data_IF_751731056373
#
_entry.id   IF_751731056373
#
_cell.length_a   1.000
_cell.length_b   1.000
_cell.length_c   1.000
_cell.angle_alpha   90.00
_cell.angle_beta   90.00
_cell.angle_gamma   90.00
#
_symmetry.space_group_name_H-M   'P 1'
#
loop_
_entity.id
_entity.type
_entity.pdbx_description
1 polymer ?
#
# COMPACT_ATOMS: atom_id res chain seq x y z
N UNK A 1 0.05 -45.93 -33.05
CA UNK A 1 0.97 -45.82 -32.14
C UNK A 1 1.00 -44.32 -31.76
N UNK A 2 0.37 -44.19 -30.57
CA UNK A 2 0.16 -43.02 -30.02
C UNK A 2 0.87 -42.07 -28.94
N UNK A 3 1.77 -41.26 -29.84
CA UNK A 3 3.13 -40.44 -28.65
C UNK A 3 1.83 -39.41 -27.61
N UNK A 4 1.56 -39.98 -26.39
CA UNK A 4 1.36 -39.51 -25.55
C UNK A 4 2.58 -37.96 -25.11
N UNK A 5 2.14 -36.83 -26.02
CA UNK A 5 2.46 -35.50 -25.18
C UNK A 5 2.19 -34.91 -23.96
N UNK A 6 2.93 -35.67 -22.70
CA UNK A 6 2.62 -35.42 -21.61
C UNK A 6 2.90 -33.70 -21.93
N UNK A 7 2.60 -33.07 -21.61
CA UNK A 7 2.52 -31.39 -21.91
C UNK A 7 2.69 -31.54 -19.70
N UNK A 8 3.76 -31.56 -19.34
CA UNK A 8 3.93 -31.03 -18.29
C UNK A 8 4.13 -29.60 -18.00
N UNK A 9 2.73 -29.34 -17.57
CA UNK A 9 2.60 -28.16 -17.15
C UNK A 9 3.73 -28.00 -15.84
N UNK A 10 4.64 -27.02 -15.77
CA UNK A 10 5.45 -27.33 -14.59
C UNK A 10 4.47 -26.06 -13.71
N UNK A 11 3.47 -26.43 -12.92
CA UNK A 11 2.79 -25.57 -12.40
C UNK A 11 4.10 -25.06 -11.51
N UNK A 12 4.70 -23.83 -11.82
CA UNK A 12 5.38 -23.10 -10.89
C UNK A 12 4.61 -23.07 -9.76
N UNK A 13 4.83 -24.13 -8.54
CA UNK A 13 4.22 -23.33 -7.70
C UNK A 13 4.50 -22.02 -6.95
N UNK A 14 3.26 -21.45 -6.57
CA UNK A 14 3.23 -19.93 -6.57
C UNK A 14 3.74 -20.15 -4.79
N UNK A 15 4.92 -19.52 -5.10
CA UNK A 15 6.04 -19.28 -3.32
C UNK A 15 5.48 -18.32 -2.75
N UNK A 16 5.45 -18.58 -1.52
CA UNK A 16 4.93 -18.12 -0.03
C UNK A 16 5.10 -16.24 -0.46
N UNK A 17 6.39 -16.18 -1.04
CA UNK A 17 6.43 -14.52 -1.42
C UNK A 17 4.95 -13.50 -2.08
N UNK A 18 4.12 -13.75 -2.36
CA UNK A 18 3.17 -13.58 -3.28
C UNK A 18 2.25 -13.02 -1.61
N UNK A 19 2.29 -14.08 -0.62
CA UNK A 19 1.20 -13.28 0.21
C UNK A 19 2.42 -12.20 1.08
N UNK A 20 3.50 -11.94 1.12
CA UNK A 20 4.45 -10.55 1.80
C UNK A 20 3.81 -9.57 1.75
N UNK A 21 2.75 -9.00 0.49
CA UNK A 21 2.21 -8.11 0.12
C UNK A 21 1.16 -7.73 1.46
N UNK A 22 0.33 -8.77 1.42
CA UNK A 22 -1.05 -8.70 2.05
C UNK A 22 -0.65 -8.74 3.44
N UNK A 23 0.12 -9.60 3.87
CA UNK A 23 1.04 -9.77 5.02
C UNK A 23 1.46 -8.50 5.96
N UNK A 24 2.27 -7.55 4.83
CA UNK A 24 2.67 -5.92 5.22
C UNK A 24 1.62 -5.02 5.53
N UNK A 25 0.25 -5.41 4.61
CA UNK A 25 -1.11 -4.46 4.37
C UNK A 25 -1.76 -4.64 5.97
N UNK A 26 -1.82 -5.62 6.27
CA UNK A 26 -2.37 -6.13 7.31
C UNK A 26 -1.29 -5.80 8.63
N UNK A 27 -0.61 -6.31 8.81
CA UNK A 27 0.56 -5.70 9.60
C UNK A 27 0.82 -3.81 10.04
N UNK A 28 0.37 -3.44 8.97
CA UNK A 28 0.08 -1.68 8.90
C UNK A 28 -1.36 -1.62 9.77
N UNK A 29 -2.53 -2.43 8.87
CA UNK A 29 -3.85 -2.16 9.85
C UNK A 29 -3.23 -2.31 11.34
N UNK A 30 -2.82 -3.09 11.55
CA UNK A 30 -2.61 -3.07 13.48
C UNK A 30 -1.79 -2.11 13.69
N UNK A 31 -0.81 -1.81 12.84
CA UNK A 31 0.05 -0.61 13.50
C UNK A 31 -0.96 0.45 13.39
N UNK A 32 -1.28 1.08 12.90
CA UNK A 32 -2.19 1.94 12.39
C UNK A 32 -3.82 2.11 13.77
N UNK A 33 -3.86 0.88 13.70
CA UNK A 33 -5.07 0.70 14.56
C UNK A 33 -4.84 0.67 16.41
N UNK A 34 -3.24 0.80 16.54
CA UNK A 34 -2.55 1.25 17.93
C UNK A 34 -2.56 2.72 18.21
N UNK A 35 -2.47 3.42 16.79
CA UNK A 35 -2.62 5.29 17.57
C UNK A 35 -4.22 5.31 17.61
N UNK A 36 -5.34 4.81 17.56
CA UNK A 36 -7.04 4.78 17.55
C UNK A 36 -6.85 5.50 18.82
N UNK A 37 -6.25 4.67 19.79
CA UNK A 37 -6.25 5.18 21.14
C UNK A 37 -5.52 6.64 21.18
N UNK A 38 -3.96 6.95 21.00
CA UNK A 38 -3.57 8.17 21.48
C UNK A 38 -4.41 9.24 20.72
N UNK A 39 -4.71 8.88 19.65
CA UNK A 39 -5.43 10.40 18.82
C UNK A 39 -6.65 9.82 19.07
N UNK A 40 -7.67 9.41 20.07
CA UNK A 40 -9.03 9.73 20.76
C UNK A 40 -8.80 10.19 21.80
N UNK A 41 -7.18 10.64 22.40
CA UNK A 41 -7.05 11.04 23.41
C UNK A 41 -6.76 12.56 23.14
N UNK A 42 -6.81 12.89 22.04
CA UNK A 42 -6.53 14.29 21.43
C UNK A 42 -5.06 14.52 21.07
N UNK A 43 -3.98 13.34 20.73
CA UNK A 43 -2.45 13.16 20.46
C UNK A 43 -2.33 13.05 19.23
N UNK A 44 -2.11 14.33 18.47
CA UNK A 44 -1.52 14.19 16.99
C UNK A 44 -0.49 14.19 16.86
N UNK A 45 0.06 13.26 16.34
CA UNK A 45 1.30 12.73 16.15
C UNK A 45 1.85 13.96 14.34
N UNK A 46 2.41 14.58 14.31
CA UNK A 46 2.88 15.19 13.38
C UNK A 46 4.54 15.10 13.54
N UNK A 47 4.54 14.71 12.19
CA UNK A 47 6.41 14.76 11.48
C UNK A 47 6.48 15.68 10.28
N UNK A 48 7.58 16.13 10.73
CA UNK A 48 7.71 16.77 9.24
C UNK A 48 9.09 16.47 9.43
N UNK A 49 9.31 16.59 7.81
CA UNK A 49 10.56 16.21 7.59
C UNK A 49 11.03 17.39 6.48
N UNK A 50 12.03 18.44 6.69
CA UNK A 50 12.37 19.42 5.92
C UNK A 50 13.20 19.01 4.79
N UNK A 51 12.57 19.30 3.52
CA UNK A 51 13.02 19.24 2.32
C UNK A 51 13.81 19.91 1.40
N UNK A 52 12.91 21.04 1.27
CA UNK A 52 13.89 22.04 0.61
C UNK A 52 13.83 23.51 2.01
N UNK A 53 14.56 23.27 2.70
CA UNK A 53 14.78 24.62 3.59
C UNK A 53 14.74 25.78 3.32
N UNK A 54 15.34 26.32 2.06
CA UNK A 54 15.47 27.33 1.78
C UNK A 54 14.35 28.05 0.61
N UNK A 55 13.27 26.75 0.36
CA UNK A 55 12.05 27.16 0.17
C UNK A 55 10.96 27.27 1.17
N UNK A 56 11.32 27.07 2.04
CA UNK A 56 10.39 26.59 3.15
C UNK A 56 9.06 25.65 2.85
N UNK A 57 9.64 24.73 2.68
CA UNK A 57 8.75 23.21 1.95
C UNK A 57 9.14 22.57 2.79
N UNK A 58 8.70 21.77 3.56
CA UNK A 58 8.54 20.79 4.27
C UNK A 58 7.40 19.41 4.02
N UNK A 59 7.92 18.34 4.22
CA UNK A 59 7.11 17.02 4.35
C UNK A 59 6.39 17.24 5.62
N UNK A 60 5.22 17.75 5.43
CA UNK A 60 4.66 17.48 6.75
C UNK A 60 3.40 16.66 6.68
N UNK A 61 3.65 15.44 7.82
CA UNK A 61 2.39 14.78 8.04
C UNK A 61 1.97 14.88 9.16
N UNK A 62 0.54 14.63 9.09
CA UNK A 62 -0.30 14.75 10.25
C UNK A 62 -1.44 13.56 10.28
N UNK A 63 -0.95 12.99 11.49
CA UNK A 63 -2.14 11.78 11.75
C UNK A 63 -3.50 12.21 12.80
N UNK A 64 -3.94 12.96 12.13
CA UNK A 64 -6.01 13.31 12.94
C UNK A 64 -6.48 11.72 12.96
N UNK A 65 -7.97 12.09 13.56
CA UNK A 65 -8.71 11.35 13.39
C UNK A 65 -9.38 10.94 12.58
N UNK A 66 -9.46 11.95 11.48
CA UNK A 66 -10.10 11.76 10.19
C UNK A 66 -9.59 10.72 8.99
N UNK A 67 -7.89 11.24 9.30
CA UNK A 67 -6.81 10.55 8.46
C UNK A 67 -6.55 8.84 8.66
N UNK A 68 -6.22 8.96 10.15
CA UNK A 68 -6.33 7.64 10.78
C UNK A 68 -7.93 6.85 10.38
N UNK A 69 -8.67 7.62 10.55
CA UNK A 69 -10.07 6.16 9.53
C UNK A 69 -9.63 6.22 8.15
N UNK A 70 -9.59 6.94 7.72
CA UNK A 70 -9.41 6.49 5.87
C UNK A 70 -8.00 5.87 5.79
N UNK A 71 -6.49 5.93 6.71
CA UNK A 71 -5.82 5.00 7.15
C UNK A 71 -5.78 3.25 6.83
N UNK A 72 -6.47 3.17 8.07
CA UNK A 72 -7.05 2.13 8.54
C UNK A 72 -8.08 0.92 7.23
N UNK A 73 -8.86 1.85 6.52
CA UNK A 73 -10.07 1.64 5.53
C UNK A 73 -8.89 1.22 4.34
N UNK A 74 -7.99 2.37 3.93
CA UNK A 74 -7.06 1.66 3.21
C UNK A 74 -6.23 0.69 3.04
N UNK A 75 -5.55 0.74 4.57
CA UNK A 75 -4.64 -0.41 4.72
C UNK A 75 -5.55 -1.94 4.85
N UNK A 76 -6.96 -1.72 5.54
CA UNK A 76 -7.67 -2.73 5.58
C UNK A 76 -8.82 -3.55 4.28
N UNK A 77 -8.95 -2.92 3.61
CA UNK A 77 -9.12 -3.01 1.94
C UNK A 77 -7.81 -3.47 1.33
N UNK A 78 -6.95 -2.97 1.19
CA UNK A 78 -6.00 -2.74 0.63
C UNK A 78 -5.31 -4.64 0.97
N UNK A 79 -5.56 -4.78 2.10
CA UNK A 79 -4.83 -6.29 3.01
C UNK A 79 -5.50 -7.26 2.10
N UNK A 80 -7.09 -7.02 1.88
CA UNK A 80 -8.27 -8.32 1.50
C UNK A 80 -7.79 -8.12 -0.30
N UNK A 81 -7.48 -7.43 -0.72
CA UNK A 81 -7.35 -6.86 -2.29
C UNK A 81 -5.72 -7.47 -2.40
N UNK A 82 -5.20 -7.34 -1.70
CA UNK A 82 -3.71 -7.72 -2.16
C UNK A 82 -3.95 -9.76 -1.90
N UNK A 83 -4.16 -10.09 -0.31
CA UNK A 83 -4.47 -11.49 -0.67
C UNK A 83 -5.52 -11.96 -1.53
N UNK A 84 -6.76 -11.41 -1.69
CA UNK A 84 -7.58 -11.77 -3.60
C UNK A 84 -6.74 -11.92 -4.69
N UNK A 85 -5.47 -11.22 -4.90
CA UNK A 85 -4.97 -10.65 -5.94
C UNK A 85 -3.86 -12.14 -6.27
N UNK A 86 -3.31 -12.34 -5.07
CA UNK A 86 -2.59 -13.26 -5.01
C UNK A 86 -3.17 -14.62 -4.62
N UNK A 87 -4.45 -15.23 -4.61
CA UNK A 87 -5.12 -16.26 -4.92
C UNK A 87 -5.22 -16.18 -6.06
N UNK A 88 -6.09 -15.17 -6.87
CA UNK A 88 -6.71 -15.23 -7.99
C UNK A 88 -5.73 -15.59 -9.37
N UNK A 89 -4.77 -14.82 -9.15
CA UNK A 89 -3.68 -15.00 -10.55
C UNK A 89 -2.57 -16.04 -9.73
N UNK A 90 -3.46 -17.13 -9.82
CA UNK A 90 -1.67 -18.06 -9.23
C UNK A 90 -1.21 -18.41 -10.34
N UNK A 91 -1.39 -18.55 -11.40
CA UNK A 91 -0.67 -18.92 -11.99
C UNK A 91 -0.26 -18.39 -13.65
N UNK A 92 -0.42 -17.14 -13.16
CA UNK A 92 -0.09 -15.62 -14.23
C UNK A 92 1.68 -15.40 -13.55
N UNK A 93 2.34 -15.22 -15.31
CA UNK A 93 3.59 -14.37 -14.82
C UNK A 93 3.54 -13.02 -14.60
N UNK A 94 2.34 -12.38 -14.81
CA UNK A 94 2.61 -11.00 -14.54
C UNK A 94 2.24 -10.57 -13.12
N UNK A 95 1.72 -11.60 -12.61
CA UNK A 95 1.79 -10.96 -10.48
C UNK A 95 2.52 -10.48 -10.31
N UNK A 96 4.06 -10.26 -10.35
CA UNK A 96 4.34 -9.43 -9.77
C UNK A 96 4.93 -8.23 -9.99
N UNK A 97 4.30 -7.63 -11.03
CA UNK A 97 4.19 -6.35 -11.55
C UNK A 97 2.70 -5.96 -11.02
N UNK A 98 1.75 -6.55 -11.17
CA UNK A 98 0.31 -6.24 -10.52
C UNK A 98 0.67 -6.05 -9.17
N UNK A 99 1.10 -6.91 -8.34
CA UNK A 99 1.09 -6.32 -6.60
C UNK A 99 2.51 -5.46 -6.64
N UNK A 100 3.04 -4.77 -7.42
CA UNK A 100 3.93 -3.75 -6.94
C UNK A 100 3.09 -2.68 -7.88
N UNK A 101 2.41 -2.82 -9.00
CA UNK A 101 1.70 -1.50 -9.15
C UNK A 101 0.56 -1.15 -7.81
N UNK A 102 -0.08 -2.27 -7.54
CA UNK A 102 -0.99 -2.45 -6.07
C UNK A 102 -0.17 -1.60 -4.93
N UNK A 103 0.95 -2.16 -4.76
CA UNK A 103 1.82 -1.49 -3.46
C UNK A 103 1.75 -0.03 -3.38
N UNK A 104 2.23 0.25 -4.79
CA UNK A 104 2.66 1.48 -5.19
C UNK A 104 1.37 2.50 -5.16
N UNK A 105 0.13 1.88 -5.21
CA UNK A 105 -1.63 3.04 -5.45
C UNK A 105 -1.58 3.05 -4.01
N UNK A 106 -1.22 1.57 -3.55
CA UNK A 106 -1.51 1.91 -1.94
C UNK A 106 -0.94 2.96 -1.04
N UNK A 107 0.26 2.78 -1.02
CA UNK A 107 1.32 3.83 -0.34
C UNK A 107 0.80 5.15 -1.15
N UNK A 108 0.57 5.14 -2.36
CA UNK A 108 0.62 6.81 -2.89
C UNK A 108 -1.15 7.25 -1.84
N UNK A 109 -1.58 6.04 -1.92
CA UNK A 109 -3.15 6.76 -1.46
C UNK A 109 -3.23 6.79 0.19
N UNK A 110 -2.24 6.15 0.57
CA UNK A 110 -1.97 6.39 2.22
C UNK A 110 -1.26 7.48 2.75
N UNK A 111 -0.20 7.84 1.55
CA UNK A 111 0.32 9.53 1.59
C UNK A 111 -0.56 10.67 1.42
N UNK A 112 -1.39 10.34 0.51
CA UNK A 112 -2.38 11.49 0.38
C UNK A 112 -3.08 12.01 1.31
N UNK A 113 -3.60 10.53 2.00
CA UNK A 113 -4.53 11.02 3.38
C UNK A 113 -3.82 11.68 4.53
N UNK A 114 -2.27 11.16 4.46
CA UNK A 114 -1.82 11.74 5.94
C UNK A 114 -1.13 13.02 5.58
N UNK A 115 -1.19 13.65 4.64
CA UNK A 115 -0.47 15.12 4.23
C UNK A 115 -1.00 15.74 4.77
N UNK A 116 -0.24 16.53 5.31
CA UNK A 116 -0.27 18.21 5.77
C UNK A 116 -0.32 19.38 4.92
N UNK A 117 0.64 19.41 4.37
CA UNK A 117 1.15 20.11 3.46
C UNK A 117 1.12 19.75 2.25
N UNK A 118 0.73 21.29 1.38
CA UNK A 118 0.19 21.13 -0.52
C UNK A 118 1.45 20.87 -1.29
N UNK A 119 2.33 20.71 -0.86
CA UNK A 119 3.74 19.97 -1.86
C UNK A 119 3.55 18.60 -1.34
N UNK A 120 3.25 18.20 0.13
CA UNK A 120 3.27 17.02 -0.21
C UNK A 120 2.25 15.86 -0.49
N UNK A 121 0.84 16.78 -0.60
CA UNK A 121 0.01 16.11 -1.25
C UNK A 121 0.38 16.01 -2.49
N UNK A 122 0.40 17.39 -3.26
CA UNK A 122 0.45 17.19 -4.53
C UNK A 122 2.21 15.82 -5.26
N UNK A 123 3.10 15.68 -4.20
CA UNK A 123 3.77 14.66 -4.43
C UNK A 123 3.01 13.03 -4.65
N UNK A 124 2.19 12.79 -4.00
CA UNK A 124 1.35 11.95 -3.67
C UNK A 124 0.18 11.88 -4.66
N UNK A 125 -0.17 13.13 -5.19
CA UNK A 125 -1.20 13.08 -5.94
C UNK A 125 -0.31 12.36 -7.03
N UNK A 126 0.59 13.07 -7.79
CA UNK A 126 1.27 12.26 -9.38
C UNK A 126 1.70 11.10 -9.21
N UNK A 127 2.20 10.75 -7.67
CA UNK A 127 2.20 9.30 -7.39
C UNK A 127 0.77 8.23 -7.82
N UNK A 128 -0.37 8.81 -7.53
CA UNK A 128 -1.50 7.77 -7.98
C UNK A 128 -1.77 7.90 -9.24
N UNK A 129 -1.04 8.78 -10.16
CA UNK A 129 -1.55 9.31 -11.89
C UNK A 129 -0.61 8.14 -12.09
N UNK A 130 1.11 8.25 -11.71
CA UNK A 130 1.60 7.47 -12.48
C UNK A 130 1.15 6.24 -12.08
N UNK A 131 0.96 5.51 -11.12
CA UNK A 131 0.53 3.96 -10.37
C UNK A 131 -0.66 3.76 -10.96
N UNK A 132 -1.67 5.10 -11.80
CA UNK A 132 -2.63 4.20 -12.86
C UNK A 132 -2.48 4.49 -14.23
N UNK A 133 -1.39 4.63 -14.92
CA UNK A 133 -0.89 4.21 -16.04
C UNK A 133 -0.76 3.13 -16.35
#
# INVERSE_FOLDING_TARGET
MAEGISVTTTQAGAGPWRLIPAAAAAAATLWFAGFVGPVSHGEIPEYVLPWVPMLGIDFAFRLDGLSLAFALLICGIGALVFLYAATYFRSDRRLGSLLLTLIAFAISMLGLTVADDAVTLFVFWEGTTVTSW
#
